data_IF_925560609030
#
_entry.id   IF_925560609030
#
_cell.length_a   1.000
_cell.length_b   1.000
_cell.length_c   1.000
_cell.angle_alpha   90.00
_cell.angle_beta   90.00
_cell.angle_gamma   90.00
#
_symmetry.space_group_name_H-M   'P 1'
#
loop_
_entity.id
_entity.type
_entity.pdbx_description
1 polymer ?
#
# COMPACT_ATOMS: atom_id res chain seq x y z
N UNK A 1 -1.35 -8.27 29.77
CA UNK A 1 -2.26 -8.84 29.11
C UNK A 1 -3.48 -8.48 28.96
N UNK A 2 -4.14 -7.13 29.65
CA UNK A 2 -5.01 -6.51 29.45
C UNK A 2 -5.18 -5.90 27.87
N UNK A 3 -3.66 -4.78 27.82
CA UNK A 3 -3.58 -4.04 26.91
C UNK A 3 -3.17 -4.90 25.45
N UNK A 4 -3.15 -5.73 25.28
CA UNK A 4 -3.43 -6.67 24.40
C UNK A 4 -4.10 -7.18 23.96
N UNK A 5 -4.91 -7.63 24.54
CA UNK A 5 -6.79 -7.85 24.30
C UNK A 5 -7.09 -6.55 23.52
N UNK A 6 -7.33 -5.28 24.45
CA UNK A 6 -7.92 -4.00 24.12
C UNK A 6 -7.38 -3.33 22.82
N UNK A 7 -5.97 -3.80 22.39
CA UNK A 7 -5.51 -3.29 20.96
C UNK A 7 -6.03 -3.98 20.09
N UNK A 8 -6.43 -5.54 20.13
CA UNK A 8 -7.02 -6.72 19.45
C UNK A 8 -8.24 -6.09 18.79
N UNK A 9 -9.05 -5.62 19.88
CA UNK A 9 -10.10 -5.24 19.26
C UNK A 9 -10.58 -4.16 18.50
N UNK A 10 -9.39 -3.01 19.37
CA UNK A 10 -9.11 -2.07 18.43
C UNK A 10 -9.36 -1.84 17.36
N UNK A 11 -8.02 -2.69 16.70
CA UNK A 11 -7.69 -3.09 15.29
C UNK A 11 -8.62 -3.40 14.64
N UNK A 12 -9.45 -4.90 14.93
CA UNK A 12 -11.10 -5.00 14.42
C UNK A 12 -11.62 -3.93 14.35
N UNK A 13 -11.83 -3.17 15.26
CA UNK A 13 -12.91 -2.55 14.83
C UNK A 13 -12.74 -1.30 13.95
N UNK A 14 -11.07 -0.85 13.80
CA UNK A 14 -10.57 -0.16 12.85
C UNK A 14 -10.46 -1.13 11.36
N UNK A 15 -11.14 -2.51 11.06
CA UNK A 15 -11.07 -2.90 9.94
C UNK A 15 -12.37 -2.64 9.44
N UNK A 16 -13.33 -3.33 10.71
CA UNK A 16 -14.94 -2.83 10.13
C UNK A 16 -15.06 -1.42 10.13
N UNK A 17 -14.42 -0.38 10.28
CA UNK A 17 -14.87 1.32 9.99
C UNK A 17 -14.19 1.35 8.39
N UNK A 18 -13.40 0.64 8.23
CA UNK A 18 -12.51 0.55 7.00
C UNK A 18 -14.17 0.50 5.96
N UNK A 19 -14.21 -0.87 6.31
CA UNK A 19 -14.66 -1.49 5.37
C UNK A 19 -16.52 -1.19 5.45
N UNK A 20 -16.50 -0.22 6.14
CA UNK A 20 -17.99 0.50 5.74
C UNK A 20 -17.67 1.94 5.33
N UNK A 21 -16.78 2.52 5.16
CA UNK A 21 -16.11 3.39 4.71
C UNK A 21 -16.47 3.31 2.78
N UNK A 22 -15.58 1.88 2.91
CA UNK A 22 -15.83 1.50 1.08
C UNK A 22 -17.18 1.09 1.05
N UNK A 23 -17.81 0.56 1.19
CA UNK A 23 -19.21 -0.17 0.90
C UNK A 23 -20.19 1.21 1.01
N UNK A 24 -20.28 2.51 1.96
CA UNK A 24 -20.48 3.60 1.67
C UNK A 24 -20.37 4.20 -0.07
N UNK A 25 -18.95 4.55 0.11
CA UNK A 25 -18.45 5.61 -1.04
C UNK A 25 -18.68 4.63 -2.52
N UNK A 26 -18.28 2.94 -2.33
CA UNK A 26 -18.83 2.68 -3.36
C UNK A 26 -20.42 2.34 -4.03
N UNK A 27 -21.62 2.59 -2.87
CA UNK A 27 -22.80 2.70 -3.56
C UNK A 27 -23.11 4.24 -3.68
N UNK A 28 -22.29 5.03 -3.26
CA UNK A 28 -21.99 6.96 -3.38
C UNK A 28 -21.79 6.72 -5.03
N UNK A 29 -20.76 6.24 -5.47
CA UNK A 29 -20.44 6.55 -6.77
C UNK A 29 -21.17 6.07 -7.96
N UNK A 30 -22.12 4.92 -7.69
CA UNK A 30 -22.70 4.62 -8.77
C UNK A 30 -23.92 5.71 -9.35
N UNK A 31 -24.13 6.48 -8.59
CA UNK A 31 -25.12 7.99 -9.56
C UNK A 31 -24.59 8.78 -9.44
N UNK A 32 -23.51 8.72 -8.95
CA UNK A 32 -22.21 10.70 -9.44
C UNK A 32 -21.42 10.58 -10.57
N UNK A 33 -22.52 11.68 -11.08
CA UNK A 33 -22.24 12.52 -12.60
C UNK A 33 -20.01 12.89 -12.47
N UNK A 34 -20.30 13.71 -11.34
CA UNK A 34 -19.08 14.60 -11.59
C UNK A 34 -17.47 13.91 -12.05
N UNK A 35 -16.62 14.03 -12.87
CA UNK A 35 -15.89 12.95 -12.70
C UNK A 35 -14.62 13.39 -11.73
N UNK A 36 -14.83 14.85 -10.97
CA UNK A 36 -13.56 15.32 -9.80
C UNK A 36 -13.99 14.52 -9.09
N UNK A 37 -15.47 14.50 -8.44
CA UNK A 37 -16.07 14.51 -6.98
C UNK A 37 -15.76 12.70 -7.08
N UNK A 38 -16.44 12.15 -8.59
CA UNK A 38 -16.03 10.37 -8.53
C UNK A 38 -14.66 10.37 -8.67
N UNK A 39 -13.39 10.72 -9.14
CA UNK A 39 -12.26 10.47 -8.97
C UNK A 39 -11.68 10.70 -7.39
N UNK A 40 -11.49 11.90 -6.50
CA UNK A 40 -11.80 12.11 -5.15
C UNK A 40 -12.19 10.70 -4.12
N UNK A 41 -13.74 10.34 -4.11
CA UNK A 41 -14.38 9.30 -3.63
C UNK A 41 -13.95 8.43 -3.83
N UNK A 42 -13.46 7.61 -5.31
CA UNK A 42 -13.26 6.62 -5.43
C UNK A 42 -11.31 6.46 -4.59
N UNK A 43 -10.45 7.63 -4.98
CA UNK A 43 -9.05 7.50 -4.35
C UNK A 43 -9.21 7.31 -2.57
N UNK A 44 -10.46 7.88 -2.25
CA UNK A 44 -10.63 8.01 -0.17
C UNK A 44 -11.10 6.10 -0.24
N UNK A 45 -11.70 5.26 -1.14
CA UNK A 45 -12.27 4.40 -1.31
C UNK A 45 -11.33 3.46 -1.32
N UNK A 46 -10.42 3.72 -2.03
CA UNK A 46 -9.09 3.07 -2.57
C UNK A 46 -7.84 2.93 -0.78
N UNK A 47 -7.88 3.90 -0.53
CA UNK A 47 -7.20 4.13 0.57
C UNK A 47 -7.31 3.29 1.55
N UNK A 48 -8.93 3.63 2.41
CA UNK A 48 -10.12 2.64 3.34
C UNK A 48 -9.47 1.01 2.98
N UNK A 49 -9.51 0.88 1.53
CA UNK A 49 -9.05 -0.61 1.05
C UNK A 49 -7.55 -1.02 1.78
N UNK A 50 -6.76 -0.01 1.35
CA UNK A 50 -5.28 0.07 1.82
C UNK A 50 -5.30 0.07 3.35
N UNK A 51 -6.13 0.57 4.21
CA UNK A 51 -5.73 0.74 5.79
C UNK A 51 -6.26 -0.68 6.22
N UNK A 52 -7.50 -1.29 5.64
CA UNK A 52 -8.51 -2.28 6.46
C UNK A 52 -7.23 -3.82 5.71
N UNK A 53 -6.48 -3.57 5.06
CA UNK A 53 -5.64 -4.93 4.64
C UNK A 53 -4.23 -4.93 5.77
N UNK A 54 -4.16 -3.38 5.89
CA UNK A 54 -2.90 -3.03 6.75
C UNK A 54 -2.96 -3.66 8.02
N UNK A 55 -4.49 -3.25 8.41
CA UNK A 55 -4.72 -3.67 10.06
C UNK A 55 -4.87 -5.01 10.13
N UNK A 56 -5.36 -5.96 8.73
CA UNK A 56 -5.59 -7.14 8.65
C UNK A 56 -4.39 -7.81 9.23
N UNK A 57 -3.28 -7.64 8.39
CA UNK A 57 -2.05 -7.82 8.51
C UNK A 57 -1.55 -7.64 9.66
N UNK A 58 -1.40 -6.61 10.17
CA UNK A 58 -0.98 -6.34 11.47
C UNK A 58 -1.29 -7.27 12.45
N UNK A 59 -3.02 -7.27 12.07
CA UNK A 59 -3.41 -8.18 13.47
C UNK A 59 -3.26 -9.61 13.19
N UNK A 60 -2.63 -10.34 11.84
CA UNK A 60 -2.25 -11.42 12.03
C UNK A 60 -1.08 -11.64 12.39
N UNK A 61 0.17 -10.24 11.93
CA UNK A 61 1.19 -10.81 12.79
C UNK A 61 1.69 -10.33 14.47
N UNK A 62 0.64 -10.04 14.85
CA UNK A 62 0.20 -9.90 16.52
C UNK A 62 -0.42 -10.92 17.00
N UNK A 63 -1.23 -12.23 16.37
CA UNK A 63 -2.26 -12.42 16.78
C UNK A 63 -1.52 -14.31 16.53
N UNK A 64 -0.80 -14.38 15.18
CA UNK A 64 -0.46 -15.47 14.29
C UNK A 64 0.94 -15.41 14.29
N UNK A 65 1.40 -16.82 14.55
CA UNK A 65 3.23 -17.05 14.38
C UNK A 65 3.03 -17.35 12.37
N UNK A 66 3.71 -16.42 12.00
CA UNK A 66 4.10 -16.42 10.73
C UNK A 66 4.54 -18.14 9.97
N UNK A 67 3.46 -18.87 8.92
CA UNK A 67 4.36 -19.89 8.64
C UNK A 67 5.14 -19.75 7.22
N UNK A 68 6.05 -21.11 7.93
CA UNK A 68 7.36 -20.55 6.68
C UNK A 68 6.87 -21.01 4.88
N UNK A 69 6.96 -20.04 4.10
CA UNK A 69 6.42 -20.41 2.83
C UNK A 69 7.15 -21.69 2.04
N UNK A 70 6.58 -22.17 1.17
CA UNK A 70 7.27 -23.06 0.12
C UNK A 70 8.01 -22.34 -0.74
N UNK A 71 9.33 -22.99 -1.20
CA UNK A 71 9.84 -22.98 -2.22
C UNK A 71 9.17 -22.17 -3.56
N UNK A 72 8.23 -23.07 -3.70
CA UNK A 72 7.58 -22.72 -4.86
C UNK A 72 6.42 -21.55 -4.73
N UNK A 73 6.08 -21.39 -2.90
CA UNK A 73 5.49 -20.22 -2.58
C UNK A 73 6.62 -19.00 -3.07
N UNK A 74 7.94 -19.03 -2.87
CA UNK A 74 8.84 -18.08 -2.48
C UNK A 74 8.95 -17.81 -4.18
N UNK A 75 9.34 -18.50 -5.12
CA UNK A 75 9.29 -18.21 -5.73
C UNK A 75 8.38 -17.27 -7.26
N UNK A 76 7.00 -18.10 -6.99
CA UNK A 76 5.87 -17.33 -6.87
C UNK A 76 5.60 -15.75 -6.76
N UNK A 77 6.07 -15.72 -5.44
CA UNK A 77 6.22 -14.14 -5.15
C UNK A 77 7.17 -13.59 -5.31
N UNK A 78 8.09 -13.93 -5.18
CA UNK A 78 9.72 -13.45 -6.24
C UNK A 78 9.09 -12.63 -7.77
N UNK A 79 8.75 -14.12 -8.24
CA UNK A 79 8.79 -13.25 -10.02
C UNK A 79 7.31 -12.42 -10.08
N UNK A 80 6.29 -12.46 -9.22
CA UNK A 80 5.18 -11.08 -9.40
C UNK A 80 6.23 -9.35 -8.92
N UNK A 81 6.63 -9.82 -7.33
CA UNK A 81 7.03 -8.73 -7.37
C UNK A 81 8.54 -7.82 -8.45
N UNK A 82 9.34 -8.57 -8.42
CA UNK A 82 10.22 -8.16 -9.62
C UNK A 82 9.31 -7.76 -10.82
N UNK A 83 8.46 -8.66 -11.27
CA UNK A 83 7.48 -7.54 -12.37
C UNK A 83 7.20 -6.50 -12.21
N UNK A 84 6.43 -6.41 -11.17
CA UNK A 84 5.70 -4.94 -10.69
C UNK A 84 7.02 -4.16 -10.52
N UNK A 85 7.82 -4.21 -10.23
CA UNK A 85 9.32 -3.68 -10.16
C UNK A 85 10.05 -3.03 -11.34
N UNK A 86 9.67 -3.95 -12.38
CA UNK A 86 9.84 -3.42 -13.74
C UNK A 86 8.42 -2.25 -14.48
N UNK A 87 7.46 -2.68 -13.76
CA UNK A 87 6.48 -1.95 -14.30
C UNK A 87 6.77 -0.33 -13.77
N UNK A 88 6.65 0.05 -12.49
CA UNK A 88 7.06 0.94 -12.04
C UNK A 88 7.82 2.00 -12.08
N UNK A 89 9.09 1.10 -12.34
CA UNK A 89 10.01 1.77 -12.86
C UNK A 89 9.91 2.04 -14.28
N UNK A 90 9.49 1.47 -15.38
CA UNK A 90 8.83 1.75 -16.99
C UNK A 90 8.21 3.52 -16.61
N UNK A 91 6.94 3.19 -15.72
CA UNK A 91 6.39 4.09 -15.72
C UNK A 91 6.84 5.77 -15.17
N UNK A 92 7.85 5.81 -14.06
CA UNK A 92 8.70 6.33 -13.32
C UNK A 92 9.42 6.90 -14.95
N UNK A 93 9.92 6.34 -15.76
CA UNK A 93 10.72 6.89 -16.73
C UNK A 93 9.88 7.77 -17.91
N UNK A 94 8.64 6.83 -18.17
CA UNK A 94 7.84 7.49 -19.03
C UNK A 94 7.10 9.17 -18.74
N UNK A 95 6.88 9.11 -16.86
CA UNK A 95 6.78 10.22 -16.69
C UNK A 95 7.66 11.17 -16.54
N UNK A 96 8.83 11.02 -15.76
CA UNK A 96 10.27 11.87 -16.14
C UNK A 96 10.54 12.41 -17.62
N UNK A 97 9.85 11.48 -18.43
CA UNK A 97 10.32 12.06 -19.94
C UNK A 97 9.33 12.92 -20.43
N UNK A 98 7.95 12.60 -20.38
CA UNK A 98 6.85 14.06 -20.34
C UNK A 98 6.46 15.26 -19.38
N UNK A 99 7.16 14.99 -18.55
CA UNK A 99 7.09 16.21 -17.33
C UNK A 99 7.57 17.43 -17.63
N UNK A 100 8.38 17.75 -18.24
CA UNK A 100 9.34 18.72 -18.99
C UNK A 100 8.37 19.37 -19.81
N UNK A 101 7.67 18.67 -20.86
CA UNK A 101 7.24 19.27 -22.19
C UNK A 101 5.46 19.30 -21.62
N UNK A 102 4.92 19.12 -20.09
CA UNK A 102 3.75 19.85 -19.65
C UNK A 102 3.31 21.23 -19.49
N UNK A 103 2.99 22.06 -20.36
CA UNK A 103 2.34 22.95 -20.17
C UNK A 103 1.29 23.56 -19.23
N UNK A 104 0.45 22.71 -18.88
CA UNK A 104 -0.81 22.56 -17.68
C UNK A 104 -0.33 21.94 -16.47
N UNK A 105 -0.27 23.39 -15.75
CA UNK A 105 0.76 23.40 -14.34
C UNK A 105 -0.35 22.67 -13.77
N UNK A 106 -1.18 22.14 -13.60
CA UNK A 106 -2.16 21.24 -12.78
C UNK A 106 -2.03 20.14 -13.26
N UNK A 107 -2.09 19.58 -14.61
CA UNK A 107 -1.40 18.33 -15.09
C UNK A 107 -0.27 18.55 -14.36
N UNK A 108 0.78 19.22 -14.42
CA UNK A 108 2.57 18.76 -14.02
C UNK A 108 2.30 18.64 -12.62
N UNK A 109 1.46 18.92 -11.35
CA UNK A 109 1.53 18.76 -10.53
C UNK A 109 1.18 17.57 -9.76
N UNK A 110 -0.30 17.00 -10.81
CA UNK A 110 -0.57 15.85 -10.70
C UNK A 110 0.33 14.67 -11.15
N UNK A 111 1.21 14.76 -12.11
CA UNK A 111 2.40 13.65 -12.72
C UNK A 111 3.39 13.88 -11.57
N UNK A 112 3.62 15.35 -10.69
CA UNK A 112 4.69 15.16 -9.73
C UNK A 112 4.24 14.18 -8.67
N UNK A 113 2.86 14.24 -8.42
CA UNK A 113 2.55 13.53 -7.01
C UNK A 113 2.72 12.08 -7.37
N UNK A 114 2.08 11.78 -8.57
CA UNK A 114 2.28 10.08 -8.58
C UNK A 114 3.65 9.40 -8.89
N UNK A 115 4.33 10.31 -9.52
CA UNK A 115 5.85 10.16 -10.06
C UNK A 115 6.39 9.71 -8.45
N UNK A 116 6.11 10.80 -7.26
CA UNK A 116 6.29 10.74 -6.11
C UNK A 116 5.96 9.05 -5.70
N UNK A 117 4.84 9.00 -5.83
CA UNK A 117 4.20 7.77 -5.01
C UNK A 117 4.54 6.50 -5.69
N UNK A 118 5.18 6.42 -7.10
CA UNK A 118 5.62 5.65 -8.06
C UNK A 118 7.16 4.98 -7.33
N UNK A 119 7.56 5.94 -6.91
CA UNK A 119 9.43 6.43 -6.35
C UNK A 119 9.27 5.63 -4.86
N UNK A 120 8.26 6.02 -4.60
CA UNK A 120 7.78 5.04 -2.75
C UNK A 120 7.28 3.98 -3.23
N UNK A 121 6.50 3.56 -3.66
CA UNK A 121 6.49 1.99 -4.09
C UNK A 121 7.39 1.14 -4.86
N UNK A 122 8.14 1.99 -5.69
CA UNK A 122 9.36 0.74 -6.06
C UNK A 122 10.61 0.57 -5.11
N UNK A 123 10.40 1.72 -4.23
CA UNK A 123 11.98 1.13 -3.07
C UNK A 123 10.96 0.27 -2.03
N UNK A 124 9.57 0.24 -1.91
CA UNK A 124 9.16 -0.52 -1.11
C UNK A 124 9.21 -2.12 -1.96
N UNK A 125 8.41 -2.17 -2.71
CA UNK A 125 8.66 -3.68 -3.61
C UNK A 125 10.02 -4.28 -3.76
N UNK A 126 11.24 -3.20 -4.09
CA UNK A 126 12.86 -3.60 -4.04
C UNK A 126 13.26 -3.89 -2.30
N UNK A 127 12.59 -3.97 -1.11
CA UNK A 127 12.68 -4.11 0.13
C UNK A 127 11.92 -5.42 0.46
N UNK A 128 10.51 -5.43 -0.25
CA UNK A 128 10.21 -6.98 -0.19
C UNK A 128 10.61 -8.03 -0.65
N UNK A 129 11.25 -7.75 -1.90
CA UNK A 129 12.13 -8.68 -2.69
C UNK A 129 13.41 -8.91 -2.36
N UNK A 130 13.91 -7.89 -1.27
CA UNK A 130 14.98 -8.33 -0.38
C UNK A 130 15.12 -9.41 0.41
N UNK A 131 13.55 -9.29 1.16
CA UNK A 131 13.44 -9.96 2.34
C UNK A 131 12.99 -11.18 1.71
N UNK A 132 12.43 -11.49 0.81
CA UNK A 132 11.95 -13.04 0.05
C UNK A 132 13.29 -13.60 -0.79
N UNK A 133 13.94 -12.57 -1.12
CA UNK A 133 15.46 -13.77 -1.36
C UNK A 133 16.14 -14.44 -0.46
N UNK A 134 16.30 -13.60 1.15
CA UNK A 134 16.55 -14.27 2.34
C UNK A 134 16.12 -15.67 2.74
N UNK A 135 14.50 -15.85 2.23
CA UNK A 135 13.80 -17.44 2.32
C UNK A 135 13.52 -17.69 3.96
N UNK A 136 14.52 -18.79 4.08
CA UNK A 136 13.77 -19.06 5.79
C UNK A 136 14.53 -18.55 6.56
N UNK A 137 15.17 -17.42 6.68
CA UNK A 137 15.68 -16.90 7.42
C UNK A 137 14.69 -15.27 7.85
N UNK A 138 13.82 -15.27 7.22
CA UNK A 138 13.07 -14.08 7.12
C UNK A 138 12.49 -14.11 8.75
N UNK A 139 12.58 -13.13 9.67
CA UNK A 139 11.78 -12.70 10.62
C UNK A 139 10.22 -11.91 11.15
N UNK A 140 10.09 -11.92 11.99
CA UNK A 140 8.44 -10.91 12.24
C UNK A 140 9.27 -9.93 12.24
N UNK A 141 9.99 -9.09 12.80
CA UNK A 141 10.45 -7.66 12.43
C UNK A 141 10.53 -7.38 11.17
N UNK A 142 11.19 -8.12 10.19
CA UNK A 142 11.16 -7.89 8.86
C UNK A 142 10.14 -7.56 8.45
N UNK A 143 9.02 -8.27 8.62
CA UNK A 143 7.39 -8.37 7.98
C UNK A 143 6.61 -7.15 8.45
N UNK A 144 6.82 -6.74 9.79
CA UNK A 144 6.90 -5.21 10.80
C UNK A 144 7.34 -4.13 9.89
N UNK A 145 8.40 -4.42 9.46
CA UNK A 145 9.32 -2.59 8.75
C UNK A 145 8.80 -2.67 7.55
N UNK A 146 8.54 -4.31 6.53
CA UNK A 146 7.81 -3.38 5.16
C UNK A 146 6.41 -3.16 5.45
N UNK A 147 5.56 -3.93 6.75
CA UNK A 147 4.20 -3.37 6.48
C UNK A 147 4.32 -1.76 7.26
N UNK A 148 5.16 -1.24 8.14
CA UNK A 148 5.41 0.27 8.07
C UNK A 148 5.74 1.31 7.74
N UNK A 149 6.87 1.00 6.30
CA UNK A 149 7.55 1.45 5.39
C UNK A 149 6.16 2.15 4.81
N UNK A 150 4.93 1.16 4.40
CA UNK A 150 4.08 1.40 3.26
C UNK A 150 3.30 2.03 3.95
N UNK A 151 2.97 2.71 5.19
CA UNK A 151 1.59 3.14 5.62
C UNK A 151 2.40 4.57 5.72
N UNK A 152 0.85 5.62 5.40
CA UNK A 152 1.16 7.48 4.76
C UNK A 152 1.83 7.84 5.88
N UNK A 153 2.57 9.15 5.37
CA UNK A 153 3.15 9.95 5.64
C UNK A 153 4.79 9.58 6.69
N UNK A 154 5.15 8.19 6.99
CA UNK A 154 6.67 7.84 7.30
C UNK A 154 7.73 8.96 6.76
N UNK A 155 8.32 9.51 7.39
CA UNK A 155 9.44 10.34 6.90
C UNK A 155 8.75 11.79 6.60
N UNK A 156 7.54 12.59 6.96
CA UNK A 156 7.64 13.54 6.88
C UNK A 156 7.70 14.01 8.36
N UNK A 157 8.53 15.24 8.71
CA UNK A 157 8.93 15.86 10.16
C UNK A 157 7.77 16.12 10.80
N UNK A 158 7.03 15.21 11.62
CA UNK A 158 6.26 15.55 12.55
C UNK A 158 5.45 13.67 13.20
N UNK A 159 6.33 12.99 12.94
CA UNK A 159 5.68 11.53 13.75
C UNK A 159 6.25 10.19 13.33
#
# INVERSE_FOLDING_TARGET
MVIKNDLVKFIEKQIEIENEIVRSLEEALKDLQNPAVKGVLKGISLDSVKHAEMYASALTLLTTSTQALSEEQLERHRALIERHIRIEAELINKIDSILPKVDDEKLKLLFMAVLADEKRHHELLRRVLEILIRGETITEDEWWEVLWKNVPFHGAPGG
#
